data_IF_565529370741
#
_entry.id   IF_565529370741
#
_cell.length_a   1.000
_cell.length_b   1.000
_cell.length_c   1.000
_cell.angle_alpha   90.00
_cell.angle_beta   90.00
_cell.angle_gamma   90.00
#
_symmetry.space_group_name_H-M   'P 1'
#
loop_
_entity.id
_entity.type
_entity.pdbx_description
1 polymer ?
#
# COMPACT_ATOMS: atom_id res chain seq x y z
N UNK A 1 16.08 -15.76 33.74
CA UNK A 1 16.81 -14.75 32.64
C UNK A 1 16.30 -13.67 33.25
N UNK A 2 17.10 -12.22 32.85
CA UNK A 2 16.60 -11.39 33.56
C UNK A 2 16.17 -10.31 32.24
N UNK A 3 15.10 -9.87 32.88
CA UNK A 3 14.22 -9.17 31.83
C UNK A 3 14.59 -8.55 30.85
N UNK A 4 15.89 -7.79 31.44
CA UNK A 4 16.65 -7.15 30.25
C UNK A 4 17.04 -7.38 29.25
N UNK A 5 17.95 -8.41 29.04
CA UNK A 5 18.29 -9.11 27.83
C UNK A 5 17.21 -10.03 27.15
N UNK A 6 15.65 -10.19 27.56
CA UNK A 6 14.44 -10.56 26.72
C UNK A 6 13.95 -9.61 25.95
N UNK A 7 14.48 -8.23 26.43
CA UNK A 7 13.84 -7.26 25.63
C UNK A 7 14.87 -6.64 24.62
N UNK A 8 16.48 -6.76 24.68
CA UNK A 8 17.23 -7.03 23.85
C UNK A 8 17.39 -8.03 22.86
N UNK A 9 16.74 -9.31 22.69
CA UNK A 9 16.28 -10.36 21.90
C UNK A 9 14.98 -9.77 21.59
N UNK A 10 14.04 -8.52 21.65
CA UNK A 10 12.49 -8.53 20.96
C UNK A 10 12.96 -7.28 20.45
N UNK A 11 14.16 -6.22 20.61
CA UNK A 11 14.98 -5.53 19.66
C UNK A 11 15.17 -5.71 18.34
N UNK A 12 14.70 -6.32 17.29
CA UNK A 12 15.71 -6.58 16.10
C UNK A 12 16.18 -5.35 16.05
N UNK A 13 17.68 -5.10 16.01
CA UNK A 13 18.59 -4.07 15.45
C UNK A 13 18.38 -3.97 14.25
N UNK A 14 17.16 -2.90 13.88
CA UNK A 14 16.43 -2.42 12.57
C UNK A 14 18.44 -2.28 11.84
N UNK A 15 18.15 -3.62 11.17
CA UNK A 15 19.25 -3.79 10.34
C UNK A 15 18.76 -3.09 8.84
N UNK A 16 19.62 -2.39 8.25
CA UNK A 16 18.99 -1.52 7.13
C UNK A 16 18.86 -2.93 5.69
N UNK A 17 18.99 -4.03 6.17
CA UNK A 17 19.08 -4.91 5.26
C UNK A 17 17.16 -5.58 5.30
N UNK A 18 16.87 -5.26 6.74
CA UNK A 18 15.36 -5.69 6.80
C UNK A 18 14.35 -4.40 5.81
N UNK A 19 14.84 -3.24 6.30
CA UNK A 19 14.32 -2.13 5.75
C UNK A 19 14.26 -2.30 3.97
N UNK A 20 15.47 -2.48 3.60
CA UNK A 20 15.53 -2.88 1.77
C UNK A 20 14.77 -4.28 1.37
N UNK A 21 14.77 -5.16 2.26
CA UNK A 21 14.01 -6.53 2.07
C UNK A 21 12.53 -5.98 1.90
N UNK A 22 11.69 -5.08 3.27
CA UNK A 22 10.43 -4.27 2.99
C UNK A 22 9.99 -3.95 1.52
N UNK A 23 11.28 -3.13 1.41
CA UNK A 23 10.86 -1.80 -0.15
C UNK A 23 11.25 -2.91 -0.96
N UNK A 24 11.62 -3.91 -1.14
CA UNK A 24 12.03 -4.44 -2.28
C UNK A 24 10.84 -5.61 -2.46
N UNK A 25 10.18 -6.42 -1.36
CA UNK A 25 8.86 -6.92 -1.22
C UNK A 25 8.00 -5.85 -1.80
N UNK A 26 7.57 -4.92 -1.38
CA UNK A 26 6.29 -4.07 -1.62
C UNK A 26 6.91 -3.49 -2.85
N UNK A 27 8.17 -3.13 -3.18
CA UNK A 27 8.15 -2.74 -5.12
C UNK A 27 8.02 -3.82 -5.91
N UNK A 28 8.43 -5.18 -5.46
CA UNK A 28 8.18 -6.44 -6.17
C UNK A 28 6.59 -6.21 -6.32
N UNK A 29 5.61 -6.54 -4.85
CA UNK A 29 4.05 -6.96 -5.34
C UNK A 29 3.80 -5.83 -6.06
N UNK A 30 4.30 -4.80 -5.96
CA UNK A 30 3.73 -3.67 -6.56
C UNK A 30 4.15 -4.25 -8.42
N UNK A 31 5.41 -4.16 -8.86
CA UNK A 31 5.85 -4.40 -10.23
C UNK A 31 5.21 -5.45 -10.59
N UNK A 32 5.25 -6.41 -10.34
CA UNK A 32 4.94 -8.07 -10.67
C UNK A 32 3.11 -8.50 -10.46
N UNK A 33 2.96 -7.94 -9.75
CA UNK A 33 1.21 -8.25 -9.29
C UNK A 33 -0.10 -7.04 -9.75
N UNK A 34 -0.04 -5.72 -8.66
CA UNK A 34 -0.87 -5.05 -9.02
C UNK A 34 -0.70 -4.08 -10.16
N UNK A 35 0.14 -3.63 -10.40
CA UNK A 35 0.61 -2.77 -11.15
C UNK A 35 0.04 -3.60 -12.64
N UNK A 36 0.33 -4.37 -13.38
CA UNK A 36 0.05 -5.24 -14.15
C UNK A 36 -1.75 -5.44 -14.09
N UNK A 37 -2.03 -6.14 -12.97
CA UNK A 37 -3.95 -5.90 -12.41
C UNK A 37 -4.55 -4.32 -12.90
N UNK A 38 -4.09 -3.65 -12.61
CA UNK A 38 -4.69 -2.00 -12.42
C UNK A 38 -4.58 -2.15 -13.68
N UNK A 39 -2.92 -1.99 -14.56
CA UNK A 39 -3.16 -1.66 -15.79
C UNK A 39 -4.61 -2.52 -16.83
N UNK A 40 -4.56 -3.78 -16.43
CA UNK A 40 -5.36 -4.59 -17.18
C UNK A 40 -7.16 -4.35 -16.66
N UNK A 41 -7.23 -3.79 -15.44
CA UNK A 41 -8.46 -3.34 -14.91
C UNK A 41 -8.99 -1.86 -15.65
N UNK A 42 -8.01 -0.93 -16.21
CA UNK A 42 -7.97 0.52 -17.12
C UNK A 42 -8.61 0.00 -18.41
N UNK A 43 -7.40 -1.23 -18.95
CA UNK A 43 -8.42 -1.58 -20.17
C UNK A 43 -9.73 -2.46 -20.39
N UNK A 44 -10.05 -2.96 -19.28
CA UNK A 44 -11.08 -3.90 -19.37
C UNK A 44 -12.25 -3.13 -19.02
N UNK A 45 -12.40 -2.07 -17.92
CA UNK A 45 -13.33 -1.06 -17.84
C UNK A 45 -13.53 0.41 -18.71
N UNK A 46 -12.22 0.30 -19.88
CA UNK A 46 -12.01 1.28 -20.16
C UNK A 46 -12.02 2.63 -19.85
N UNK A 47 -11.85 2.78 -18.18
CA UNK A 47 -11.86 4.09 -18.05
C UNK A 47 -10.65 5.62 -18.26
N UNK A 48 -9.53 5.02 -19.27
CA UNK A 48 -9.21 5.97 -19.91
C UNK A 48 -9.51 6.98 -20.73
N UNK A 49 -9.77 8.32 -19.83
CA UNK A 49 -10.55 8.92 -20.72
C UNK A 49 -12.24 9.02 -20.07
N UNK A 50 -12.19 9.06 -19.16
CA UNK A 50 -13.64 9.60 -18.32
C UNK A 50 -14.99 8.39 -18.85
N UNK A 51 -14.74 7.50 -19.22
CA UNK A 51 -16.08 6.19 -19.18
C UNK A 51 -16.04 6.29 -17.34
N UNK A 52 -17.44 6.34 -17.04
CA UNK A 52 -17.88 6.46 -15.84
C UNK A 52 -17.65 4.64 -15.56
N UNK A 53 -17.19 3.85 -14.40
CA UNK A 53 -17.30 3.09 -13.92
C UNK A 53 -19.08 1.89 -13.80
N UNK A 54 -19.21 1.23 -14.20
CA UNK A 54 -20.49 0.43 -14.55
C UNK A 54 -21.30 0.39 -13.10
N UNK A 55 -20.18 0.17 -12.06
CA UNK A 55 -20.99 0.46 -10.55
C UNK A 55 -20.92 1.59 -10.14
N UNK A 56 -21.98 2.22 -9.46
CA UNK A 56 -22.41 3.48 -8.79
C UNK A 56 -21.62 3.63 -8.19
N UNK A 57 -21.32 2.82 -6.88
CA UNK A 57 -20.70 2.74 -5.63
C UNK A 57 -19.21 3.11 -6.19
N UNK A 58 -18.65 2.54 -6.80
CA UNK A 58 -17.06 2.78 -7.53
C UNK A 58 -17.02 3.96 -8.24
N UNK A 59 -17.77 4.29 -8.72
CA UNK A 59 -17.93 6.03 -9.52
C UNK A 59 -18.00 6.96 -8.26
N UNK A 60 -18.74 6.66 -7.44
CA UNK A 60 -18.96 7.46 -5.83
C UNK A 60 -17.66 7.42 -5.59
N UNK A 61 -16.72 6.26 -5.32
CA UNK A 61 -15.46 6.31 -4.54
C UNK A 61 -14.32 7.20 -5.37
N UNK A 62 -14.57 6.69 -6.45
CA UNK A 62 -13.58 7.30 -7.87
C UNK A 62 -13.23 9.02 -7.84
N UNK A 63 -14.86 8.94 -7.44
CA UNK A 63 -15.19 10.65 -7.60
C UNK A 63 -14.66 11.45 -6.29
N UNK A 64 -14.96 10.60 -5.44
CA UNK A 64 -14.29 11.25 -4.20
C UNK A 64 -12.73 11.60 -4.03
N UNK A 65 -11.97 10.49 -4.80
CA UNK A 65 -10.58 9.90 -4.63
C UNK A 65 -9.74 11.50 -5.50
N UNK A 66 -11.04 11.24 -6.63
CA UNK A 66 -10.02 12.73 -7.66
C UNK A 66 -10.15 13.52 -7.21
N UNK A 67 -11.66 14.47 -6.48
CA UNK A 67 -11.91 15.23 -6.07
C UNK A 67 -10.88 15.78 -4.67
N UNK A 68 -10.85 14.98 -4.18
CA UNK A 68 -9.62 15.24 -3.18
C UNK A 68 -7.66 15.54 -3.48
N UNK A 69 -7.52 14.31 -4.92
CA UNK A 69 -6.39 14.59 -5.21
C UNK A 69 -6.23 15.70 -5.60
N UNK A 70 -7.51 16.66 -6.65
CA UNK A 70 -7.18 17.65 -7.42
C UNK A 70 -6.82 18.92 -6.09
N UNK A 71 -7.90 18.94 -5.14
CA UNK A 71 -8.27 20.13 -4.48
C UNK A 71 -6.37 20.10 -3.75
N UNK A 72 -5.96 18.85 -3.14
CA UNK A 72 -4.33 18.62 -2.57
C UNK A 72 -3.47 19.51 -4.32
N UNK A 73 -3.55 19.61 -5.12
CA UNK A 73 -3.11 20.48 -6.22
C UNK A 73 -2.22 19.12 -7.39
N UNK A 74 -2.46 17.59 -6.82
CA UNK A 74 -2.43 16.75 -7.64
C UNK A 74 -3.28 16.72 -9.17
N UNK A 75 -2.37 17.03 -10.71
CA UNK A 75 -3.01 16.62 -11.44
C UNK A 75 -2.17 16.25 -11.95
N UNK A 76 -2.56 14.72 -13.16
CA UNK A 76 -2.01 14.05 -13.92
C UNK A 76 -1.76 14.69 -15.07
N UNK A 77 -0.41 14.92 -15.77
CA UNK A 77 -0.10 15.21 -16.72
C UNK A 77 -0.80 14.77 -18.21
N UNK A 78 -1.69 15.53 -18.44
CA UNK A 78 -2.43 15.18 -20.22
C UNK A 78 -3.72 14.34 -20.07
N UNK A 79 -4.25 13.86 -19.00
CA UNK A 79 -4.91 13.72 -18.50
C UNK A 79 -6.70 14.96 -18.55
N UNK A 80 -7.53 14.98 -19.21
CA UNK A 80 -8.56 15.69 -18.73
C UNK A 80 -9.65 15.25 -18.10
N UNK A 81 -9.90 13.85 -17.69
CA UNK A 81 -11.21 13.54 -16.83
C UNK A 81 -10.61 12.05 -16.89
N UNK A 82 -9.24 12.31 -15.68
CA UNK A 82 -8.76 10.65 -14.72
C UNK A 82 -9.70 10.52 -14.29
N UNK A 83 -10.12 8.64 -13.81
CA UNK A 83 -10.58 8.34 -12.78
C UNK A 83 -9.44 8.08 -11.74
N UNK A 84 -9.81 7.42 -10.59
CA UNK A 84 -9.00 7.09 -9.63
C UNK A 84 -7.56 6.24 -9.95
N UNK A 85 -8.39 5.16 -10.69
CA UNK A 85 -7.56 4.10 -11.46
C UNK A 85 -6.03 4.74 -12.08
N UNK A 86 -5.75 6.00 -12.99
CA UNK A 86 -5.14 6.39 -13.44
C UNK A 86 -3.90 7.40 -12.52
N UNK A 87 -4.37 7.68 -11.39
CA UNK A 87 -3.50 8.03 -10.09
C UNK A 87 -2.80 7.62 -9.56
N UNK A 88 -3.85 5.80 -9.01
CA UNK A 88 -2.85 5.17 -8.74
C UNK A 88 -2.02 4.50 -9.06
N UNK A 89 -2.15 3.92 -10.83
CA UNK A 89 -1.09 3.57 -11.56
C UNK A 89 0.11 4.73 -12.03
N UNK A 90 -0.64 5.43 -11.75
CA UNK A 90 0.62 7.12 -11.96
C UNK A 90 1.51 7.17 -10.20
N UNK A 91 1.43 6.52 -9.59
CA UNK A 91 1.79 6.85 -7.97
C UNK A 91 2.93 5.08 -7.89
N UNK A 92 1.80 4.22 -8.77
CA UNK A 92 2.84 2.63 -8.56
C UNK A 92 3.48 2.85 -9.24
N UNK A 93 3.90 3.56 -10.74
CA UNK A 93 5.02 3.89 -11.79
C UNK A 93 6.10 4.54 -10.82
N UNK A 94 5.50 5.82 -10.30
CA UNK A 94 6.68 6.38 -9.64
C UNK A 94 7.20 5.76 -8.55
N UNK A 95 6.49 4.86 -7.57
CA UNK A 95 6.93 4.14 -6.57
C UNK A 95 8.59 3.28 -6.99
N UNK A 96 8.06 2.46 -8.18
CA UNK A 96 9.06 1.88 -8.63
C UNK A 96 10.06 2.46 -9.14
N UNK A 97 10.76 3.73 -9.52
CA UNK A 97 10.96 4.60 -10.09
C UNK A 97 12.18 5.01 -8.55
N UNK A 98 11.34 5.29 -7.26
CA UNK A 98 11.68 5.33 -6.17
C UNK A 98 12.65 4.75 -5.67
N UNK A 99 12.71 3.00 -5.83
CA UNK A 99 12.93 2.22 -5.37
C UNK A 99 14.87 2.54 -5.07
N UNK A 100 15.67 2.97 -6.07
CA UNK A 100 17.47 2.93 -6.25
C UNK A 100 17.04 4.12 -5.20
N UNK A 101 16.56 5.38 -5.01
CA UNK A 101 16.82 6.45 -4.12
C UNK A 101 16.24 6.01 -2.43
N UNK A 102 15.33 5.25 -2.26
CA UNK A 102 15.32 4.91 -0.92
C UNK A 102 16.41 3.95 -0.96
N UNK A 103 16.48 2.93 -1.35
CA UNK A 103 17.68 2.34 -0.89
C UNK A 103 18.97 2.76 -0.79
N UNK A 104 19.39 3.85 -1.86
CA UNK A 104 20.53 4.92 -1.47
C UNK A 104 20.19 5.56 0.24
N UNK A 105 19.26 5.80 0.14
CA UNK A 105 18.97 6.91 1.97
C UNK A 105 18.95 5.95 3.00
N UNK A 106 18.43 4.94 2.47
CA UNK A 106 18.36 3.60 3.93
C UNK A 106 19.75 3.24 4.22
N UNK A 107 20.59 3.30 2.96
CA UNK A 107 21.72 2.73 3.34
C UNK A 107 22.78 3.79 3.57
N UNK A 108 22.50 5.28 3.47
CA UNK A 108 22.85 6.50 3.90
C UNK A 108 22.98 6.82 5.32
N UNK A 109 21.67 6.77 5.49
CA UNK A 109 21.06 7.65 7.10
C UNK A 109 20.77 6.52 7.61
N UNK A 110 20.22 5.11 7.58
CA UNK A 110 20.04 4.42 8.71
C UNK A 110 21.52 3.46 8.88
N UNK A 111 21.89 2.74 7.95
CA UNK A 111 23.58 2.70 8.00
C UNK A 111 22.95 0.87 8.42
N UNK A 112 24.12 0.09 9.34
CA UNK A 112 24.21 -0.77 9.65
C UNK A 112 22.81 -1.08 10.57
N UNK A 113 22.59 -0.67 11.85
CA UNK A 113 21.54 -0.65 12.73
C UNK A 113 20.96 0.92 13.00
N UNK A 114 19.54 0.88 13.23
CA UNK A 114 19.01 2.05 13.81
C UNK A 114 19.13 1.87 15.22
N UNK A 115 19.75 3.09 15.99
CA UNK A 115 19.61 3.31 17.70
C UNK A 115 18.85 4.29 17.48
N UNK A 116 17.60 4.37 18.40
CA UNK A 116 16.42 5.20 18.65
C UNK A 116 17.19 6.63 19.73
N UNK A 117 18.71 6.63 20.26
CA UNK A 117 19.03 7.85 20.52
C UNK A 117 19.74 8.76 19.18
N UNK A 118 19.92 8.18 17.91
CA UNK A 118 20.48 8.85 17.11
C UNK A 118 18.98 9.03 15.74
N UNK A 119 18.03 9.22 15.97
CA UNK A 119 16.91 9.39 15.08
C UNK A 119 17.52 11.42 14.73
N UNK A 120 17.25 10.95 13.65
CA UNK A 120 16.83 12.75 12.97
C UNK A 120 15.98 12.85 11.67
N UNK A 121 15.07 14.06 11.37
CA UNK A 121 14.38 14.35 10.45
C UNK A 121 14.39 13.36 9.42
N UNK A 122 15.71 13.11 8.92
CA UNK A 122 16.37 12.01 7.66
C UNK A 122 15.64 11.25 7.81
N UNK A 123 15.93 10.44 8.99
CA UNK A 123 15.46 8.80 9.32
C UNK A 123 14.30 8.80 9.90
N UNK A 124 13.44 9.80 10.10
CA UNK A 124 12.33 9.60 10.61
C UNK A 124 11.33 9.51 8.95
N UNK A 125 11.69 10.60 8.23
CA UNK A 125 11.00 10.64 6.65
C UNK A 125 11.54 9.43 5.62
N UNK A 126 12.53 8.68 5.94
CA UNK A 126 12.76 7.73 5.36
C UNK A 126 11.85 6.23 5.86
N UNK A 127 12.37 6.62 6.99
CA UNK A 127 10.86 5.51 7.77
C UNK A 127 9.63 5.30 7.58
N UNK A 128 9.36 7.24 7.43
CA UNK A 128 7.39 7.03 7.09
C UNK A 128 7.06 6.87 5.69
N UNK A 129 8.17 7.07 4.48
CA UNK A 129 8.10 6.82 3.43
C UNK A 129 7.80 5.01 2.86
N UNK A 130 8.58 4.21 3.76
CA UNK A 130 8.60 3.08 3.37
C UNK A 130 7.09 2.54 4.22
N UNK A 131 6.94 2.64 5.20
CA UNK A 131 5.48 2.36 5.82
C UNK A 131 4.38 3.13 4.85
N UNK A 132 4.14 4.33 4.42
CA UNK A 132 3.68 4.77 3.52
C UNK A 132 3.16 3.83 2.37
N UNK A 133 4.59 3.45 1.27
CA UNK A 133 4.82 2.54 0.52
C UNK A 133 3.71 0.95 0.80
N UNK A 134 4.07 0.51 2.34
CA UNK A 134 3.11 -0.98 2.66
C UNK A 134 2.11 -0.50 3.01
N UNK A 135 1.46 0.35 3.26
CA UNK A 135 0.11 0.61 3.68
C UNK A 135 -0.41 0.86 2.41
N UNK A 136 -0.11 1.37 1.33
CA UNK A 136 -0.12 2.02 -0.28
C UNK A 136 -0.58 0.76 -0.66
N UNK A 137 0.64 -0.32 -0.80
CA UNK A 137 0.32 -1.58 -1.88
C UNK A 137 -0.57 -2.23 -0.74
N UNK A 138 -1.06 -2.25 0.41
CA UNK A 138 -2.10 -3.05 0.96
C UNK A 138 -2.97 -2.79 0.65
N UNK A 139 -3.61 -1.52 0.90
CA UNK A 139 -4.76 -0.99 0.52
C UNK A 139 -4.90 -0.86 -1.18
N UNK A 140 -3.88 -0.74 -1.75
CA UNK A 140 -4.14 -1.19 -3.45
C UNK A 140 -4.69 -2.19 -3.64
N UNK A 141 -4.09 -3.84 -3.29
CA UNK A 141 -4.59 -5.15 -3.39
C UNK A 141 -6.18 -5.02 -2.80
N UNK A 142 -6.69 -4.62 -1.70
CA UNK A 142 -7.52 -4.78 -1.05
C UNK A 142 -8.80 -3.74 -2.05
N UNK A 143 -8.53 -2.87 -2.42
CA UNK A 143 -9.19 -1.99 -3.21
C UNK A 143 -9.58 -2.68 -4.47
N UNK A 144 -8.68 -2.97 -5.12
CA UNK A 144 -8.36 -3.77 -6.51
C UNK A 144 -9.19 -5.10 -6.31
N UNK A 145 -9.41 -5.67 -5.59
CA UNK A 145 -10.73 -6.75 -4.93
C UNK A 145 -12.20 -6.61 -5.07
N UNK A 146 -12.19 -5.28 -4.49
CA UNK A 146 -13.72 -4.61 -4.22
C UNK A 146 -13.18 -3.81 -5.81
N UNK A 147 -12.70 -3.27 -6.34
CA UNK A 147 -13.31 -2.54 -7.82
C UNK A 147 -13.75 -3.91 -8.35
N UNK A 148 -12.71 -4.67 -8.42
CA UNK A 148 -12.89 -6.24 -9.68
C UNK A 148 -14.37 -6.72 -9.60
N UNK A 149 -14.43 -6.65 -7.72
CA UNK A 149 -16.16 -7.64 -7.61
C UNK A 149 -17.42 -6.76 -8.00
N UNK A 150 -17.03 -5.12 -7.26
CA UNK A 150 -18.55 -4.35 -7.91
C UNK A 150 -18.88 -4.49 -9.60
N UNK A 151 -17.45 -4.28 -10.19
CA UNK A 151 -17.54 -4.29 -11.65
C UNK A 151 -18.02 -5.35 -12.56
N UNK A 152 -17.81 -6.59 -11.88
CA UNK A 152 -18.38 -7.79 -12.58
C UNK A 152 -19.95 -7.87 -11.88
N UNK A 153 -20.15 -8.13 -10.67
CA UNK A 153 -21.49 -7.67 -10.49
C UNK A 153 -22.14 -6.80 -10.94
N UNK A 154 -21.99 -5.85 -11.48
CA UNK A 154 -22.22 -4.26 -12.25
C UNK A 154 -22.70 -4.92 -14.03
N UNK A 155 -22.12 -6.35 -14.29
CA UNK A 155 -22.24 -6.64 -15.66
C UNK A 155 -24.13 -6.55 -16.16
N UNK A 156 -24.40 -6.10 -16.83
CA UNK A 156 -25.91 -6.87 -17.31
C UNK A 156 -26.30 -8.28 -17.97
N UNK A 157 -26.50 -8.83 -17.14
CA UNK A 157 -26.73 -10.58 -17.51
C UNK A 157 -25.97 -11.40 -16.42
N UNK A 158 -25.38 -10.74 -15.92
CA UNK A 158 -24.43 -11.66 -14.66
C UNK A 158 -25.54 -12.01 -13.51
N UNK A 159 -25.96 -13.16 -13.59
CA UNK A 159 -26.12 -14.12 -12.26
C UNK A 159 -25.03 -14.62 -11.20
N UNK A 160 -24.09 -13.64 -11.34
CA UNK A 160 -22.90 -13.98 -10.26
C UNK A 160 -23.59 -13.19 -8.71
N UNK A 161 -23.98 -13.70 -7.85
CA UNK A 161 -23.60 -12.97 -6.59
C UNK A 161 -22.47 -13.03 -6.43
N UNK A 162 -21.95 -11.96 -6.59
CA UNK A 162 -20.78 -11.42 -5.94
C UNK A 162 -20.77 -11.15 -4.59
N UNK A 163 -20.73 -11.87 -3.60
CA UNK A 163 -21.03 -11.27 -2.32
C UNK A 163 -19.50 -11.00 -2.19
N UNK A 164 -19.41 -9.69 -3.15
CA UNK A 164 -17.89 -8.89 -2.63
C UNK A 164 -17.99 -8.17 -1.38
N UNK A 165 -17.06 -8.78 -0.86
CA UNK A 165 -16.07 -8.04 -0.11
C UNK A 165 -17.13 -8.51 1.54
N UNK A 166 -16.18 -8.88 2.39
CA UNK A 166 -16.77 -9.32 3.92
C UNK A 166 -16.87 -7.90 4.31
N UNK A 167 -17.59 -7.58 5.38
CA UNK A 167 -18.25 -6.15 5.93
C UNK A 167 -17.10 -5.39 6.59
N UNK A 168 -15.74 -5.90 7.19
CA UNK A 168 -14.20 -5.49 7.92
C UNK A 168 -13.57 -5.39 6.73
N UNK A 169 -13.82 -5.04 4.98
CA UNK A 169 -12.78 -4.75 4.29
C UNK A 169 -13.68 -3.36 3.67
N UNK A 170 -14.73 -3.23 3.94
CA UNK A 170 -15.12 -2.44 3.33
C UNK A 170 -15.24 -1.23 4.55
N UNK A 171 -15.48 -1.57 5.44
CA UNK A 171 -15.62 -0.67 6.64
C UNK A 171 -13.98 -0.52 6.67
N UNK A 172 -12.92 -1.44 6.46
CA UNK A 172 -11.21 -0.75 6.17
C UNK A 172 -11.28 0.36 5.19
N UNK A 173 -11.77 0.36 3.76
CA UNK A 173 -11.54 0.80 2.98
C UNK A 173 -11.96 2.56 3.28
N UNK A 174 -13.68 2.41 3.67
CA UNK A 174 -13.93 3.67 4.05
C UNK A 174 -13.15 4.44 5.22
N UNK A 175 -12.93 3.91 6.36
CA UNK A 175 -12.07 3.93 7.69
C UNK A 175 -10.49 4.80 7.07
N UNK A 176 -10.22 4.11 5.92
CA UNK A 176 -8.51 4.36 5.39
C UNK A 176 -8.51 5.38 4.43
N UNK A 177 -9.90 5.87 4.03
CA UNK A 177 -9.31 6.29 2.36
C UNK A 177 -9.11 7.97 2.46
N UNK A 178 -9.07 8.56 3.30
CA UNK A 178 -8.01 9.88 3.51
C UNK A 178 -6.72 9.75 3.41
N UNK A 179 -6.42 8.55 4.39
CA UNK A 179 -5.28 8.36 4.54
C UNK A 179 -4.44 7.64 3.59
N UNK A 180 -4.91 7.03 2.45
CA UNK A 180 -4.75 6.35 0.81
C UNK A 180 -4.58 7.42 0.17
N UNK A 181 -5.70 8.64 0.22
CA UNK A 181 -5.14 9.61 -0.74
C UNK A 181 -4.48 10.66 -0.39
N UNK A 182 -3.46 10.89 0.59
CA UNK A 182 -2.82 11.17 0.85
C UNK A 182 -1.49 10.21 1.03
N UNK A 183 -1.71 9.30 0.86
CA UNK A 183 -0.12 8.18 0.31
C UNK A 183 -0.19 7.90 -1.08
N UNK A 184 -1.37 8.45 -2.27
CA UNK A 184 -1.07 8.86 -3.47
C UNK A 184 -0.67 10.13 -3.96
N UNK A 185 -0.82 11.07 -3.17
CA UNK A 185 -0.50 12.18 -3.55
C UNK A 185 1.32 12.46 -3.00
N UNK A 186 1.74 12.04 -1.91
CA UNK A 186 2.98 12.15 -1.47
C UNK A 186 3.72 10.51 -2.62
N UNK A 187 3.03 9.50 -3.06
CA UNK A 187 3.71 8.62 -3.71
C UNK A 187 3.70 8.96 -5.21
N UNK A 188 2.27 9.87 -5.84
CA UNK A 188 2.92 10.61 -7.36
C UNK A 188 3.86 11.90 -7.09
N UNK A 189 4.52 12.08 -6.00
CA UNK A 189 5.54 13.73 -6.21
C UNK A 189 6.76 13.20 -6.75
N UNK A 190 6.88 13.78 -8.16
CA UNK A 190 7.81 13.44 -9.17
C UNK A 190 9.35 13.12 -8.20
N UNK A 191 10.11 11.92 -8.54
CA UNK A 191 11.42 11.91 -7.89
C UNK A 191 12.38 12.98 -7.72
N UNK A 192 12.30 13.92 -8.73
CA UNK A 192 13.02 15.08 -8.43
C UNK A 192 13.03 15.64 -7.37
N UNK A 193 11.57 16.30 -7.57
CA UNK A 193 11.22 17.02 -6.32
C UNK A 193 11.71 16.24 -5.24
N UNK A 194 11.07 15.21 -4.92
CA UNK A 194 11.30 14.51 -3.39
C UNK A 194 12.79 14.21 -3.28
N UNK A 195 13.49 14.21 -4.29
CA UNK A 195 14.82 14.39 -4.24
C UNK A 195 15.85 15.52 -3.39
N UNK A 196 14.84 16.37 -4.12
CA UNK A 196 15.06 18.47 -3.56
C UNK A 196 14.83 18.05 -2.18
N UNK A 197 13.12 17.99 -1.87
CA UNK A 197 13.05 17.61 -0.64
C UNK A 197 13.29 17.29 0.12
N UNK A 198 14.00 16.16 -0.07
CA UNK A 198 14.82 15.47 1.10
C UNK A 198 15.92 16.14 1.04
N UNK A 199 16.44 16.94 0.56
CA UNK A 199 17.80 17.21 0.68
C UNK A 199 17.71 18.61 1.57
N UNK A 200 16.67 19.10 1.41
CA UNK A 200 16.21 20.36 2.67
C UNK A 200 16.15 19.94 4.23
N UNK A 201 15.71 18.76 3.84
CA UNK A 201 15.63 18.39 5.62
C UNK A 201 16.75 18.40 6.46
N UNK A 202 16.57 18.99 7.72
CA UNK A 202 17.47 19.67 8.52
C UNK A 202 18.13 18.53 9.11
N UNK A 203 19.12 18.05 9.22
CA UNK A 203 20.13 17.17 9.96
C UNK A 203 20.41 17.37 11.84
N UNK A 204 19.21 17.67 12.20
CA UNK A 204 18.63 17.53 13.39
C UNK A 204 18.64 16.16 14.23
N UNK A 205 19.27 15.67 15.61
CA UNK A 205 18.83 14.41 16.07
C UNK A 205 17.48 15.50 17.10
N UNK A 206 16.70 14.42 17.08
CA UNK A 206 15.70 14.74 18.01
C UNK A 206 15.27 13.40 18.90
N UNK A 207 14.56 14.00 20.12
CA UNK A 207 13.69 12.96 21.01
C UNK A 207 12.60 13.71 21.28
N UNK A 208 11.66 12.31 21.96
CA UNK A 208 9.96 12.80 21.72
C UNK A 208 9.66 14.16 22.66
N UNK A 209 10.36 14.42 23.89
CA UNK A 209 10.75 16.11 23.99
C UNK A 209 10.90 17.47 23.22
N UNK A 210 12.10 16.79 22.52
CA UNK A 210 12.67 18.17 21.85
C UNK A 210 11.91 18.10 20.27
N UNK A 211 11.60 17.13 20.02
CA UNK A 211 10.25 16.98 18.50
C UNK A 211 10.03 18.40 18.34
N UNK A 212 9.13 18.71 19.50
CA UNK A 212 8.09 20.06 19.11
C UNK A 212 8.82 20.97 19.12
N UNK A 213 9.87 21.41 19.15
CA UNK A 213 10.81 22.97 19.91
C UNK A 213 11.62 23.03 18.44
N UNK A 214 12.11 21.69 18.05
CA UNK A 214 13.11 21.51 16.60
C UNK A 214 11.86 21.70 15.47
N UNK A 215 10.27 21.43 15.71
CA UNK A 215 9.68 21.56 14.53
C UNK A 215 9.34 22.81 14.04
N UNK A 216 9.20 23.59 15.32
CA UNK A 216 8.88 25.13 15.70
C UNK A 216 10.10 25.91 15.28
N UNK A 217 11.64 25.36 15.47
CA UNK A 217 12.56 26.29 15.09
C UNK A 217 12.74 26.13 13.76
N UNK A 218 12.32 25.11 12.99
CA UNK A 218 12.88 25.12 11.74
C UNK A 218 11.54 25.02 10.64
N UNK A 219 10.85 25.12 11.28
CA UNK A 219 9.72 25.59 10.58
C UNK A 219 9.06 23.69 10.12
N UNK A 220 7.52 23.66 10.37
CA UNK A 220 6.96 22.46 9.50
C UNK A 220 7.15 21.94 8.32
N UNK A 221 7.06 22.77 7.20
CA UNK A 221 7.20 22.58 5.69
C UNK A 221 8.64 22.36 5.97
N UNK A 222 9.69 22.79 6.48
CA UNK A 222 11.21 22.23 6.41
C UNK A 222 11.24 21.07 6.61
N UNK A 223 10.83 20.70 8.29
CA UNK A 223 10.71 19.00 8.89
C UNK A 223 10.32 18.43 7.97
N UNK A 224 8.89 18.59 7.78
CA UNK A 224 8.13 17.79 6.81
C UNK A 224 7.73 18.26 5.44
N UNK A 225 8.44 18.25 4.39
CA UNK A 225 8.13 18.36 3.13
C UNK A 225 7.26 18.03 2.37
N UNK A 226 7.23 16.86 2.69
CA UNK A 226 6.19 16.01 2.06
C UNK A 226 4.72 15.80 2.67
N UNK A 227 4.55 16.34 3.57
CA UNK A 227 3.06 17.09 4.61
C UNK A 227 2.51 15.52 5.30
N UNK A 228 3.43 14.67 5.51
CA UNK A 228 3.23 12.88 5.87
C UNK A 228 2.47 12.92 7.23
N UNK A 229 2.93 14.32 8.18
CA UNK A 229 2.11 14.32 9.52
C UNK A 229 0.63 14.35 9.73
N UNK A 230 0.35 14.61 8.59
CA UNK A 230 -1.17 14.74 8.35
C UNK A 230 -1.80 13.39 8.00
N UNK A 231 -1.10 12.17 7.88
CA UNK A 231 -1.34 10.51 8.09
C UNK A 231 -1.86 10.18 9.55
N UNK A 232 -3.25 9.93 9.81
CA UNK A 232 -2.99 9.59 11.00
C UNK A 232 -2.41 7.85 10.82
N UNK A 233 -0.95 7.44 10.72
CA UNK A 233 -0.35 6.61 11.57
C UNK A 233 0.04 6.90 12.94
N UNK A 234 0.16 6.09 13.73
CA UNK A 234 0.69 6.25 15.19
C UNK A 234 1.69 6.83 15.28
N UNK A 235 2.01 8.29 15.45
CA UNK A 235 2.56 9.15 15.49
C UNK A 235 3.97 9.10 16.55
N UNK A 236 3.59 7.90 17.84
CA UNK A 236 4.83 7.18 18.39
C UNK A 236 5.96 6.50 17.48
N UNK A 237 7.14 7.42 17.38
CA UNK A 237 8.15 6.69 16.74
C UNK A 237 8.92 5.29 17.54
N UNK A 238 8.56 5.38 19.29
CA UNK A 238 8.60 4.74 19.82
C UNK A 238 7.97 3.53 19.94
N UNK A 239 6.56 3.82 19.91
CA UNK A 239 5.78 2.88 19.63
C UNK A 239 5.36 1.93 18.62
N UNK A 240 5.76 2.84 17.18
CA UNK A 240 6.04 1.89 16.23
C UNK A 240 7.10 1.08 15.84
N UNK A 241 7.83 0.86 16.91
CA UNK A 241 9.30 0.29 17.31
C UNK A 241 9.00 -1.11 17.98
N UNK A 242 8.05 -0.87 18.94
CA UNK A 242 7.85 -1.80 20.06
C UNK A 242 6.48 -2.75 19.77
N UNK A 243 5.20 -2.61 19.21
CA UNK A 243 4.23 -2.94 18.63
C UNK A 243 4.17 -3.19 17.31
N UNK A 244 4.38 -2.82 16.51
CA UNK A 244 4.16 -2.98 14.78
C UNK A 244 4.85 -4.14 14.37
N UNK A 245 5.92 -5.07 14.95
CA UNK A 245 6.75 -5.66 14.14
C UNK A 245 6.06 -6.97 14.56
N UNK A 246 5.18 -7.55 15.91
CA UNK A 246 5.06 -8.76 16.41
C UNK A 246 3.48 -8.63 15.65
N UNK A 247 2.73 -7.28 15.64
CA UNK A 247 1.43 -7.04 15.68
C UNK A 247 1.28 -6.88 14.09
N UNK A 248 2.16 -6.09 13.04
CA UNK A 248 1.81 -6.58 12.12
C UNK A 248 1.95 -7.75 11.04
N UNK A 249 3.33 -8.40 11.97
CA UNK A 249 3.43 -9.88 11.48
C UNK A 249 2.30 -10.77 11.63
N UNK A 250 1.61 -9.87 12.47
CA UNK A 250 0.46 -11.29 12.28
C UNK A 250 -0.52 -10.40 11.63
N UNK A 251 -0.94 -9.49 11.68
CA UNK A 251 -1.90 -8.83 10.85
C UNK A 251 -1.91 -9.26 9.29
N UNK A 252 -0.51 -9.08 8.75
CA UNK A 252 0.14 -9.32 7.25
C UNK A 252 0.17 -10.85 7.24
N UNK A 253 0.19 -11.69 8.00
CA UNK A 253 0.00 -13.33 7.61
C UNK A 253 -1.65 -13.34 7.89
N UNK A 254 -2.46 -12.60 8.58
CA UNK A 254 -4.21 -12.80 8.68
C UNK A 254 -4.71 -12.24 7.49
N UNK A 255 -4.17 -11.26 6.84
CA UNK A 255 -4.11 -10.70 5.73
C UNK A 255 -4.26 -11.44 4.56
N UNK A 256 -2.74 -12.46 4.65
CA UNK A 256 -2.64 -13.04 3.29
C UNK A 256 -3.28 -14.10 3.41
N UNK A 257 -3.58 -14.94 4.58
CA UNK A 257 -4.68 -15.95 4.98
C UNK A 257 -6.23 -15.81 4.37
N UNK A 258 -6.94 -14.46 5.09
CA UNK A 258 -7.82 -13.61 4.40
C UNK A 258 -7.86 -13.78 2.84
N UNK A 259 -6.65 -13.09 2.47
CA UNK A 259 -7.12 -12.53 0.82
C UNK A 259 -6.92 -14.26 0.11
N UNK A 260 -6.18 -15.07 0.89
CA UNK A 260 -5.86 -16.39 -0.46
C UNK A 260 -7.43 -16.96 0.35
N UNK A 261 -8.03 -17.08 1.19
CA UNK A 261 -9.60 -17.51 1.37
C UNK A 261 -10.61 -16.93 0.87
N UNK A 262 -10.30 -15.65 0.59
CA UNK A 262 -11.43 -14.78 -0.76
C UNK A 262 -11.33 -15.21 -1.93
N UNK A 263 -9.87 -15.27 -2.59
CA UNK A 263 -9.62 -16.10 -4.06
C UNK A 263 -10.04 -17.37 -4.05
N UNK A 264 -9.87 -18.31 -3.00
CA UNK A 264 -10.42 -19.90 -3.37
C UNK A 264 -11.93 -19.90 -3.18
N UNK A 265 -12.42 -19.02 -2.41
CA UNK A 265 -13.90 -18.52 -2.74
C UNK A 265 -14.43 -18.12 -3.97
N UNK A 266 -13.72 -17.27 -4.91
CA UNK A 266 -13.82 -16.52 -5.44
C UNK A 266 -13.99 -17.95 -6.82
N UNK A 267 -12.79 -18.51 -6.72
CA UNK A 267 -12.63 -19.39 -7.68
C UNK A 267 -13.33 -20.61 -7.81
N UNK A 268 -14.10 -21.04 -6.24
CA UNK A 268 -15.33 -21.84 -6.37
C UNK A 268 -16.63 -21.19 -6.95
N UNK A 269 -16.71 -19.83 -6.76
CA UNK A 269 -18.02 -19.43 -7.46
C UNK A 269 -17.86 -19.24 -8.97
N UNK A 270 -16.52 -19.48 -9.60
CA UNK A 270 -16.42 -19.04 -11.16
C UNK A 270 -16.65 -20.71 -11.48
N UNK A 271 -16.27 -21.52 -10.81
CA UNK A 271 -16.07 -23.04 -11.42
C UNK A 271 -18.04 -23.30 -11.02
N UNK A 272 -18.53 -23.30 -10.26
CA UNK A 272 -20.01 -23.52 -9.68
C UNK A 272 -20.77 -22.78 -11.14
N UNK A 273 -20.31 -21.57 -11.71
CA UNK A 273 -21.15 -20.65 -12.59
C UNK A 273 -20.78 -21.83 -14.42
N UNK A 274 -19.48 -22.14 -14.34
CA UNK A 274 -19.47 -23.14 -15.58
C UNK A 274 -20.32 -24.40 -15.41
N UNK A 275 -20.07 -25.00 -14.24
CA UNK A 275 -21.26 -26.40 -13.82
C UNK A 275 -22.58 -26.07 -13.86
N UNK A 276 -22.81 -24.80 -13.61
CA UNK A 276 -24.04 -24.65 -14.30
C UNK A 276 -24.92 -24.28 -15.26
N UNK A 277 -23.62 -24.22 -16.02
CA UNK A 277 -24.30 -23.89 -17.72
C UNK A 277 -24.28 -22.98 -18.64
N UNK A 278 -23.27 -21.25 -17.06
CA UNK A 278 -23.20 -19.84 -17.33
C UNK A 278 -21.90 -19.88 -17.63
N UNK A 279 -21.03 -20.64 -18.05
CA UNK A 279 -19.65 -20.45 -18.46
C UNK A 279 -19.14 -19.86 -19.47
N UNK A 280 -18.62 -18.68 -19.47
CA UNK A 280 -17.57 -18.90 -21.44
C UNK A 280 -16.44 -18.60 -21.45
N UNK A 281 -15.62 -18.13 -22.21
CA UNK A 281 -14.14 -18.31 -22.80
C UNK A 281 -13.73 -17.20 -21.68
N UNK A 282 -14.03 -16.52 -21.25
CA UNK A 282 -13.85 -15.03 -20.50
C UNK A 282 -14.08 -15.83 -18.78
N UNK A 283 -14.70 -16.32 -18.85
CA UNK A 283 -14.67 -17.16 -17.25
C UNK A 283 -13.67 -18.11 -17.19
N UNK A 284 -13.50 -18.67 -18.31
CA UNK A 284 -12.43 -19.86 -18.28
C UNK A 284 -10.95 -18.75 -17.47
N UNK A 285 -10.83 -18.26 -18.65
CA UNK A 285 -9.89 -17.02 -18.39
C UNK A 285 -9.81 -16.41 -16.89
N UNK A 286 -10.73 -15.97 -16.28
CA UNK A 286 -10.78 -15.11 -15.25
C UNK A 286 -10.65 -16.29 -14.05
N UNK A 287 -11.26 -17.82 -14.70
CA UNK A 287 -10.34 -18.56 -13.27
C UNK A 287 -9.07 -18.73 -13.44
N UNK A 288 -8.05 -19.03 -14.59
CA UNK A 288 -7.22 -19.64 -14.56
C UNK A 288 -5.95 -18.24 -13.93
N UNK A 289 -6.29 -16.85 -13.97
CA UNK A 289 -5.91 -15.73 -13.56
C UNK A 289 -6.33 -16.05 -11.86
N UNK A 290 -7.35 -16.15 -11.51
CA UNK A 290 -7.35 -16.33 -10.09
C UNK A 290 -6.54 -16.86 -9.48
N UNK A 291 -7.08 -18.28 -10.23
CA UNK A 291 -5.61 -19.53 -10.07
C UNK A 291 -4.51 -19.50 -9.58
N UNK A 292 -3.74 -19.02 -11.05
CA UNK A 292 -2.24 -18.09 -10.47
C UNK A 292 -2.42 -17.45 -9.40
N UNK A 293 -3.24 -16.41 -9.47
CA UNK A 293 -3.02 -15.34 -7.90
C UNK A 293 -3.53 -16.38 -6.30
N UNK A 294 -4.31 -17.39 -6.28
CA UNK A 294 -3.91 -18.17 -5.46
C UNK A 294 -2.88 -18.88 -5.07
N UNK A 295 -2.29 -19.12 -6.04
CA UNK A 295 -1.23 -19.39 -5.90
C UNK A 295 -0.13 -18.87 -5.62
N UNK A 296 0.21 -18.20 -6.08
CA UNK A 296 1.02 -16.98 -5.31
C UNK A 296 0.60 -16.18 -4.09
N UNK A 297 -0.64 -15.90 -3.67
CA UNK A 297 -1.06 -16.12 -2.36
C UNK A 297 -0.47 -17.19 -1.41
N UNK A 298 -0.21 -18.50 -1.81
CA UNK A 298 -0.10 -19.41 -0.63
C UNK A 298 1.28 -19.53 -0.89
N UNK A 299 1.65 -19.36 -1.62
CA UNK A 299 3.91 -18.97 -1.83
C UNK A 299 4.19 -18.01 -0.53
N UNK A 300 3.40 -17.17 -0.50
CA UNK A 300 3.50 -15.63 0.04
C UNK A 300 3.68 -16.13 1.54
N UNK A 301 1.88 -16.90 1.70
CA UNK A 301 1.85 -17.03 3.02
C UNK A 301 2.84 -18.38 3.48
N UNK A 302 3.66 -19.19 2.56
CA UNK A 302 4.55 -20.07 3.29
C UNK A 302 6.27 -19.28 3.67
N UNK A 303 6.25 -18.54 2.41
CA UNK A 303 7.30 -17.40 2.82
C UNK A 303 7.02 -16.95 4.20
N UNK A 304 6.28 -16.12 4.62
CA UNK A 304 5.74 -15.30 5.55
C UNK A 304 5.87 -16.37 6.56
N UNK A 305 5.23 -17.37 7.01
CA UNK A 305 4.99 -19.15 7.97
C UNK A 305 6.56 -18.99 7.91
N UNK A 306 7.63 -19.47 7.04
CA UNK A 306 8.92 -19.52 6.96
C UNK A 306 9.70 -18.68 7.98
N UNK A 307 9.31 -16.72 7.41
CA UNK A 307 10.56 -15.89 8.14
C UNK A 307 10.04 -15.42 9.39
N UNK A 308 8.55 -16.21 9.66
CA UNK A 308 7.78 -15.58 11.32
C UNK A 308 8.07 -16.61 12.23
N UNK A 309 8.70 -17.96 11.81
CA UNK A 309 8.82 -19.14 12.23
C UNK A 309 7.44 -19.93 13.17
N UNK A 310 6.72 -19.60 12.12
CA UNK A 310 5.34 -20.51 12.52
C UNK A 310 5.12 -21.63 12.23
N UNK A 311 5.93 -22.23 11.52
CA UNK A 311 6.37 -23.53 11.09
C UNK A 311 7.81 -23.93 11.23
#
# INVERSE_FOLDING_TARGET
>A
MAFPNMLAMLLPSFEATNLKNQLSSNCDAIGEQLLPRFQSLQELVASKEGKPFKSKTVQEISDEVVNYLRTSGLEPKGLRNPSMLEYIVSSMENVLQLRSFLDQCIARDIGKSLVTSSMTFNKLTVLRLLDLIDFFTGYSATLLNYVTAEEIAAVEGSNIEVKGIGPNDLQYLNTRSVSYCIAIRVLATPVNKLKADYAEIPEAIFNDETYGELVQQFGSGSTDPLGMSSVPFPISLVLRVRLNIAERQMDKYDECVEAAKAAELRILLYKKQLAEGKGDAHIEKLIELSEKHLLELKHKRERLEKKYGLV
#
